data_IF_543674435639
#
_entry.id   IF_543674435639
#
_cell.length_a   1.000
_cell.length_b   1.000
_cell.length_c   1.000
_cell.angle_alpha   90.00
_cell.angle_beta   90.00
_cell.angle_gamma   90.00
#
_symmetry.space_group_name_H-M   'P 1'
#
loop_
_entity.id
_entity.type
_entity.pdbx_description
1 polymer ?
#
# COMPACT_ATOMS: atom_id res chain seq x y z
N UNK A 1 -22.07 -1.18 -6.79
CA UNK A 1 -21.45 -1.71 -5.57
C UNK A 1 -20.25 -2.02 -5.43
N UNK A 2 -19.53 -1.31 -4.57
CA UNK A 2 -18.24 -1.06 -4.07
C UNK A 2 -17.38 -2.27 -3.78
N UNK A 3 -16.38 -2.99 -4.77
CA UNK A 3 -15.21 -3.84 -4.30
C UNK A 3 -15.21 -3.64 -3.25
N UNK A 4 -14.26 -5.07 -3.17
CA UNK A 4 -13.43 -5.78 -1.94
C UNK A 4 -11.58 -5.67 -2.40
N UNK A 5 -10.89 -4.79 -1.34
CA UNK A 5 -10.06 -5.21 -1.85
C UNK A 5 -9.36 -6.62 -1.40
N UNK A 6 -10.09 -7.32 -0.44
CA UNK A 6 -9.51 -8.69 -0.79
C UNK A 6 -9.55 -9.45 -2.19
N UNK A 7 -10.59 -8.72 -2.94
CA UNK A 7 -10.40 -9.13 -4.51
C UNK A 7 -8.21 -9.20 -5.39
N UNK A 8 -7.72 -8.71 -4.74
CA UNK A 8 -5.88 -8.77 -5.16
C UNK A 8 -5.66 -9.76 -4.44
N UNK A 9 -5.89 -10.74 -2.99
CA UNK A 9 -5.42 -11.70 -2.79
C UNK A 9 -4.89 -12.94 -3.53
N UNK A 10 -3.24 -12.64 -3.58
CA UNK A 10 -2.74 -13.70 -4.20
C UNK A 10 -2.39 -13.08 -5.57
N UNK A 11 -2.50 -11.53 -5.88
CA UNK A 11 -2.21 -10.94 -7.57
C UNK A 11 -1.94 -10.14 -7.17
N UNK A 12 -1.90 -9.27 -6.00
CA UNK A 12 -1.23 -8.28 -5.87
C UNK A 12 -0.65 -7.71 -4.44
N UNK A 13 0.34 -7.18 -4.00
CA UNK A 13 0.55 -6.73 -2.60
C UNK A 13 -0.15 -5.08 -2.91
N UNK A 14 -0.72 -4.56 -1.29
CA UNK A 14 -1.39 -3.61 -1.94
C UNK A 14 -0.85 -2.63 -0.29
N UNK A 15 -0.54 -0.99 -0.84
CA UNK A 15 -0.61 -0.16 0.72
C UNK A 15 -1.85 0.28 0.04
N UNK A 16 -2.22 0.48 2.25
CA UNK A 16 -3.73 1.16 1.66
C UNK A 16 -3.47 2.45 2.87
N UNK A 17 -3.92 3.75 2.23
CA UNK A 17 -3.23 4.89 2.74
C UNK A 17 -4.56 5.41 2.74
N UNK A 18 -4.76 5.69 4.14
CA UNK A 18 -6.11 6.27 4.67
C UNK A 18 -5.47 7.93 4.47
N UNK A 19 -6.26 8.80 4.42
CA UNK A 19 -5.98 10.37 5.24
C UNK A 19 -7.26 11.25 4.75
N UNK A 20 -7.15 12.39 5.73
CA UNK A 20 -8.26 13.20 6.03
C UNK A 20 -8.28 14.29 4.82
N UNK A 21 -7.69 14.96 4.10
CA UNK A 21 -7.90 15.73 2.95
C UNK A 21 -6.57 15.88 1.75
N UNK A 22 -6.31 16.47 0.98
CA UNK A 22 -5.15 17.00 0.03
C UNK A 22 -4.20 17.66 0.89
N UNK A 23 -4.02 17.94 1.65
CA UNK A 23 -3.62 18.85 2.41
C UNK A 23 -2.93 18.05 3.76
N UNK A 24 -2.97 17.06 3.90
CA UNK A 24 -3.01 15.73 5.00
C UNK A 24 -1.62 15.23 4.23
N UNK A 25 -0.53 15.36 5.62
CA UNK A 25 1.03 15.20 5.09
C UNK A 25 0.92 13.55 4.86
N UNK A 26 0.01 12.52 5.32
CA UNK A 26 -0.03 11.02 4.99
C UNK A 26 -0.11 11.09 3.04
N UNK A 27 -1.03 12.12 2.79
CA UNK A 27 -1.18 11.84 1.21
C UNK A 27 -0.37 12.44 0.51
N UNK A 28 0.47 13.80 1.23
CA UNK A 28 1.38 14.68 0.59
C UNK A 28 2.98 13.94 0.28
N UNK A 29 3.23 13.08 1.33
CA UNK A 29 4.63 12.21 1.47
C UNK A 29 4.37 11.21 0.83
N UNK A 30 2.92 10.26 0.36
CA UNK A 30 2.98 9.28 0.15
C UNK A 30 3.05 9.04 -1.70
N UNK A 31 2.51 10.42 -1.97
CA UNK A 31 2.16 10.81 -3.56
C UNK A 31 3.63 10.94 -4.08
N UNK A 32 4.74 11.78 -3.15
CA UNK A 32 6.05 11.93 -3.18
C UNK A 32 6.66 10.65 -3.36
N UNK A 33 6.22 10.05 -2.37
CA UNK A 33 7.19 8.40 -2.30
C UNK A 33 6.56 8.15 -4.02
N UNK A 34 5.57 7.48 -4.01
CA UNK A 34 5.23 6.96 -5.25
C UNK A 34 5.72 7.54 -6.41
N UNK A 35 6.52 9.23 -7.07
CA UNK A 35 6.60 9.21 -7.46
C UNK A 35 8.08 9.33 -7.75
N UNK A 36 8.68 8.84 -7.02
CA UNK A 36 10.29 9.18 -6.70
C UNK A 36 10.67 7.42 -6.77
N UNK A 37 9.90 6.45 -6.58
CA UNK A 37 9.88 5.13 -6.67
C UNK A 37 8.86 3.89 -7.45
N UNK A 38 8.32 5.14 -8.70
CA UNK A 38 7.61 4.24 -9.56
C UNK A 38 8.17 3.31 -10.01
N UNK A 39 9.44 2.38 -10.43
CA UNK A 39 10.01 1.21 -11.07
C UNK A 39 10.15 0.23 -9.49
N UNK A 40 10.31 0.73 -8.52
CA UNK A 40 10.73 -0.01 -7.50
C UNK A 40 9.06 -0.47 -6.79
N UNK A 41 7.87 0.25 -6.72
CA UNK A 41 6.81 -0.21 -6.86
C UNK A 41 6.36 -0.80 -7.33
N UNK A 42 6.26 -0.65 -8.75
CA UNK A 42 5.99 -2.08 -9.78
C UNK A 42 6.82 -3.02 -9.76
N UNK A 43 7.97 -2.72 -9.55
CA UNK A 43 8.46 -4.51 -9.33
C UNK A 43 8.22 -5.34 -8.69
N UNK A 44 8.22 -4.54 -7.48
CA UNK A 44 7.17 -5.96 -6.14
C UNK A 44 5.61 -5.78 -6.30
N UNK A 45 5.39 -5.35 -7.54
CA UNK A 45 3.87 -5.46 -7.62
C UNK A 45 3.04 -5.36 -6.88
N UNK A 46 2.69 -3.99 -6.36
CA UNK A 46 2.54 -3.02 -5.25
C UNK A 46 1.47 -1.93 -5.81
N UNK A 47 0.27 -2.05 -5.30
CA UNK A 47 -0.86 -1.55 -5.89
C UNK A 47 -1.17 -0.28 -4.86
N UNK A 48 -1.38 0.47 -5.00
CA UNK A 48 -1.51 1.69 -3.88
C UNK A 48 -3.44 1.97 -4.02
N UNK A 49 -4.40 1.88 -2.99
CA UNK A 49 -5.15 2.38 -2.60
C UNK A 49 -5.62 3.17 -1.85
N UNK A 50 -6.28 4.41 -2.15
CA UNK A 50 -6.38 5.73 -1.37
C UNK A 50 -7.76 5.49 -0.54
N UNK A 51 -7.92 6.10 0.77
CA UNK A 51 -9.15 6.59 1.16
C UNK A 51 -8.71 7.78 1.56
N UNK A 52 -9.67 8.90 1.14
CA UNK A 52 -10.11 10.06 1.46
C UNK A 52 -11.37 10.19 2.49
N UNK A 53 -11.31 10.60 3.68
CA UNK A 53 -12.11 10.26 4.68
C UNK A 53 -13.06 8.81 5.04
N UNK A 54 -11.97 7.73 5.08
CA UNK A 54 -12.13 6.38 4.80
C UNK A 54 -13.16 5.96 3.62
N UNK A 55 -13.07 7.01 2.13
CA UNK A 55 -13.81 6.40 0.90
C UNK A 55 -12.94 6.41 0.03
N UNK A 56 -13.21 5.68 -0.64
CA UNK A 56 -12.87 5.32 -2.01
C UNK A 56 -13.89 4.93 -3.17
N UNK A 57 -13.11 5.72 -4.57
CA UNK A 57 -14.98 5.81 -5.42
C UNK A 57 -14.70 3.97 -5.99
N UNK A 58 -13.41 3.17 -5.87
CA UNK A 58 -13.73 1.68 -6.22
C UNK A 58 -14.25 0.37 -4.90
N UNK A 59 -13.11 0.97 -3.87
CA UNK A 59 -13.06 -0.22 -2.98
C UNK A 59 -13.62 0.36 -1.90
N UNK A 60 -14.82 -0.81 -1.09
CA UNK A 60 -15.02 -0.45 -0.11
C UNK A 60 -14.54 0.04 1.39
N UNK A 61 -14.70 0.43 2.15
CA UNK A 61 -13.81 0.42 3.34
C UNK A 61 -13.21 -0.57 3.86
N UNK A 62 -12.30 -1.24 4.53
CA UNK A 62 -11.76 -2.86 4.63
C UNK A 62 -12.22 -2.34 6.03
N UNK A 63 -12.31 -3.34 7.00
CA UNK A 63 -12.44 -3.51 8.74
C UNK A 63 -11.51 -3.08 9.68
N UNK A 64 -9.99 -3.03 9.01
CA UNK A 64 -8.87 -3.19 9.75
C UNK A 64 -8.33 -1.85 9.49
N UNK A 65 -9.32 -0.49 8.55
CA UNK A 65 -9.16 0.54 8.93
C UNK A 65 -10.04 1.01 10.07
N UNK A 66 -10.61 1.02 10.71
CA UNK A 66 -10.88 0.96 11.78
C UNK A 66 -10.96 2.52 11.91
N UNK A 67 -11.88 3.63 11.22
CA UNK A 67 -11.46 4.61 10.90
C UNK A 67 -10.64 5.38 11.97
N UNK A 68 -9.46 5.19 10.77
CA UNK A 68 -8.15 5.42 11.71
C UNK A 68 -7.48 6.26 10.31
N UNK A 69 -6.73 7.24 10.00
CA UNK A 69 -5.80 7.60 9.37
C UNK A 69 -4.32 7.00 9.28
N UNK A 70 -3.84 7.03 7.99
CA UNK A 70 -2.39 5.80 8.10
C UNK A 70 -2.59 5.05 7.05
N UNK A 71 -1.45 4.37 7.10
CA UNK A 71 -0.84 3.21 6.02
C UNK A 71 -0.48 1.91 6.60
N UNK A 72 -1.15 0.68 5.65
CA UNK A 72 -1.18 0.05 6.04
C UNK A 72 -0.59 -1.04 5.25
N UNK A 73 0.50 -2.27 4.96
CA UNK A 73 1.25 -2.97 3.81
C UNK A 73 0.04 -4.03 3.76
N UNK A 74 -0.32 -5.04 2.95
CA UNK A 74 -0.88 -6.14 2.68
C UNK A 74 -0.40 -7.00 1.53
N UNK A 75 0.16 -8.06 2.64
CA UNK A 75 0.86 -9.31 1.92
C UNK A 75 -0.18 -9.92 0.74
N UNK A 76 0.07 -10.57 -0.39
CA UNK A 76 -0.48 -11.27 -0.93
C UNK A 76 -1.49 -12.59 -0.54
N UNK A 77 -1.42 -12.82 0.85
CA UNK A 77 -2.14 -13.52 1.67
C UNK A 77 -3.40 -12.74 1.98
N UNK A 78 -2.99 -11.23 1.85
CA UNK A 78 -4.71 -10.81 2.11
C UNK A 78 -4.13 -9.91 3.96
N UNK A 79 -3.15 -10.74 4.70
CA UNK A 79 -2.56 -10.11 5.74
C UNK A 79 -1.99 -9.15 6.27
N UNK A 80 -2.02 -8.06 6.69
CA UNK A 80 -1.22 -6.73 7.40
C UNK A 80 -0.06 -7.29 7.58
N UNK A 81 0.95 -6.65 7.15
CA UNK A 81 2.39 -6.76 7.04
C UNK A 81 3.09 -6.15 8.45
N UNK A 82 2.82 -4.79 7.70
CA UNK A 82 3.34 -3.38 8.66
C UNK A 82 1.63 -2.56 8.73
N UNK A 83 2.39 -1.16 9.20
CA UNK A 83 0.88 0.06 9.58
C UNK A 83 2.13 0.84 9.99
N UNK A 84 1.93 2.01 9.54
CA UNK A 84 2.34 3.22 10.73
C UNK A 84 0.90 4.30 10.84
N UNK A 85 0.89 5.39 11.72
CA UNK A 85 -0.07 6.48 11.18
C UNK A 85 0.93 7.92 10.72
N UNK A 86 2.51 7.29 10.08
CA UNK A 86 2.79 8.72 9.28
C UNK A 86 3.70 7.55 8.04
N UNK A 87 4.50 8.83 7.47
CA UNK A 87 5.44 8.10 6.53
C UNK A 87 6.38 7.41 7.22
N UNK A 88 6.48 7.46 8.18
CA UNK A 88 7.52 6.15 8.39
C UNK A 88 7.59 4.62 8.00
N UNK A 89 6.72 4.34 7.59
CA UNK A 89 6.77 2.47 6.77
C UNK A 89 7.49 3.01 5.95
N UNK A 90 7.47 3.98 4.95
CA UNK A 90 8.21 3.98 3.96
C UNK A 90 9.61 3.48 4.08
N UNK A 91 10.04 4.29 5.39
CA UNK A 91 11.73 3.64 5.78
C UNK A 91 12.14 2.51 5.74
N UNK A 92 10.95 1.52 5.56
CA UNK A 92 11.30 0.05 5.98
C UNK A 92 10.59 -1.00 4.74
N UNK A 93 9.88 -0.28 3.77
CA UNK A 93 8.30 -0.92 2.82
C UNK A 93 9.19 -1.95 2.23
N UNK A 94 10.33 -1.54 1.00
CA UNK A 94 10.71 -2.20 0.45
C UNK A 94 11.86 -3.44 1.28
N UNK A 95 12.83 -2.91 2.18
CA UNK A 95 13.19 -4.10 2.68
C UNK A 95 12.24 -5.35 3.49
N UNK A 96 10.56 -5.42 3.80
CA UNK A 96 10.30 -6.04 4.39
C UNK A 96 9.92 -6.76 3.17
N UNK A 97 9.61 -5.99 2.03
CA UNK A 97 8.83 -6.46 0.64
C UNK A 97 9.88 -7.79 0.53
N UNK A 98 10.90 -7.17 0.50
CA UNK A 98 12.16 -8.47 -0.17
C UNK A 98 12.51 -9.28 0.45
N UNK A 99 12.03 -9.33 1.76
CA UNK A 99 12.00 -10.22 2.82
C UNK A 99 11.12 -10.99 2.54
N UNK A 100 9.96 -10.76 1.94
CA UNK A 100 8.67 -11.67 1.76
C UNK A 100 9.18 -13.10 0.74
N UNK A 101 8.85 -14.14 1.38
CA UNK A 101 9.36 -15.93 0.70
C UNK A 101 8.72 -15.53 -0.77
N UNK A 102 7.49 -14.63 -0.92
CA UNK A 102 7.03 -14.85 -2.71
C UNK A 102 7.85 -13.98 -3.45
N UNK A 103 8.54 -12.84 -3.10
CA UNK A 103 9.30 -11.99 -3.21
C UNK A 103 10.59 -12.39 -3.76
N UNK A 104 10.81 -14.14 -3.67
CA UNK A 104 12.17 -14.35 -4.12
C UNK A 104 11.76 -15.45 -5.06
N UNK A 105 10.86 -15.46 -5.55
CA UNK A 105 10.40 -16.32 -6.79
C UNK A 105 10.07 -15.44 -8.13
N UNK A 106 9.75 -14.02 -7.19
CA UNK A 106 9.78 -12.90 -8.56
C UNK A 106 10.97 -12.63 -8.97
N UNK A 107 10.93 -12.46 -10.93
CA UNK A 107 11.73 -11.95 -11.55
C UNK A 107 11.95 -10.48 -11.23
N UNK A 108 13.16 -10.08 -10.58
CA UNK A 108 13.66 -8.73 -10.43
C UNK A 108 13.79 -7.58 -12.02
N UNK A 109 13.70 -6.53 -11.19
CA UNK A 109 13.87 -5.26 -12.54
C UNK A 109 14.99 -5.05 -12.24
N UNK A 110 15.85 -5.17 -12.83
CA UNK A 110 17.25 -4.52 -12.74
C UNK A 110 17.46 -3.07 -13.30
N UNK A 111 16.62 -3.01 -13.76
CA UNK A 111 17.06 -1.44 -14.47
C UNK A 111 16.41 -0.70 -13.47
N UNK A 112 16.08 -0.90 -12.00
CA UNK A 112 15.28 -0.46 -10.74
C UNK A 112 16.86 0.31 -9.84
#
# INVERSE_FOLDING_TARGET
MAKQISEFSWKKRLLVVSYENKDDQIFIKTKKFIANNKCEIQDRNLKIIFYEKFENKDYSKPEFMNNKYGIWLIGYDGMIKDSSSDDKIFLRLFDLIDSMPMRKDEKINDKC
#
